data_IF_014433790851
#
_entry.id   IF_014433790851
#
_cell.length_a   1.000
_cell.length_b   1.000
_cell.length_c   1.000
_cell.angle_alpha   90.00
_cell.angle_beta   90.00
_cell.angle_gamma   90.00
#
_symmetry.space_group_name_H-M   'P 1'
#
loop_
_entity.id
_entity.type
_entity.pdbx_description
1 polymer ?
#
# COMPACT_ATOMS: atom_id res chain seq x y z
N UNK A 1 -16.38 -51.44 -27.31
CA UNK A 1 -15.26 -50.68 -27.79
C UNK A 1 -15.97 -49.25 -27.81
N UNK A 2 -17.00 -48.71 -28.40
CA UNK A 2 -18.05 -47.70 -28.15
C UNK A 2 -18.40 -47.08 -26.59
N UNK A 3 -18.30 -47.89 -25.77
CA UNK A 3 -18.67 -47.24 -24.17
C UNK A 3 -17.30 -47.17 -23.08
N UNK A 4 -15.76 -47.59 -24.04
CA UNK A 4 -14.83 -46.93 -23.51
C UNK A 4 -14.60 -45.69 -23.40
N UNK A 5 -14.72 -45.35 -25.29
CA UNK A 5 -14.82 -44.02 -25.79
C UNK A 5 -15.67 -43.06 -25.28
N UNK A 6 -16.30 -43.31 -24.86
CA UNK A 6 -17.42 -42.30 -24.05
C UNK A 6 -16.89 -41.67 -22.72
N UNK A 7 -16.49 -42.70 -21.56
CA UNK A 7 -16.02 -42.76 -20.29
C UNK A 7 -14.93 -42.08 -20.53
N UNK A 8 -13.86 -42.17 -21.54
CA UNK A 8 -12.81 -41.82 -21.67
C UNK A 8 -12.95 -39.99 -22.03
N UNK A 9 -14.16 -39.99 -22.99
CA UNK A 9 -14.34 -38.44 -23.30
C UNK A 9 -14.59 -37.44 -22.41
N UNK A 10 -16.00 -38.21 -21.65
CA UNK A 10 -16.29 -37.65 -20.22
C UNK A 10 -15.04 -37.55 -19.08
N UNK A 11 -14.54 -38.02 -18.72
CA UNK A 11 -13.36 -38.47 -18.03
C UNK A 11 -12.31 -37.00 -18.59
N UNK A 12 -11.90 -37.15 -19.67
CA UNK A 12 -11.08 -35.91 -20.16
C UNK A 12 -11.81 -34.34 -20.09
N UNK A 13 -13.20 -34.77 -20.45
CA UNK A 13 -13.76 -33.12 -20.04
C UNK A 13 -14.33 -32.82 -18.38
N UNK A 14 -14.05 -33.66 -17.95
CA UNK A 14 -14.11 -33.66 -16.29
C UNK A 14 -12.79 -32.59 -15.30
N UNK A 15 -12.01 -33.76 -16.25
CA UNK A 15 -10.65 -33.09 -15.75
C UNK A 15 -9.76 -31.91 -16.37
N UNK A 16 -10.29 -31.65 -17.60
CA UNK A 16 -10.03 -30.11 -17.99
C UNK A 16 -10.80 -29.23 -17.47
N UNK A 17 -12.48 -29.15 -16.93
CA UNK A 17 -12.89 -28.18 -16.08
C UNK A 17 -12.57 -28.22 -14.94
N UNK A 18 -12.30 -28.99 -14.26
CA UNK A 18 -11.48 -28.95 -12.89
C UNK A 18 -10.49 -28.28 -12.70
N UNK A 19 -9.42 -28.75 -13.55
CA UNK A 19 -8.44 -27.97 -13.60
C UNK A 19 -8.25 -26.43 -14.14
N UNK A 20 -9.23 -26.16 -14.94
CA UNK A 20 -9.75 -24.84 -15.22
C UNK A 20 -10.22 -24.20 -13.90
N UNK A 21 -11.13 -24.78 -13.14
CA UNK A 21 -11.89 -24.23 -11.54
C UNK A 21 -10.89 -23.65 -10.72
N UNK A 22 -9.72 -24.95 -10.60
CA UNK A 22 -8.33 -24.88 -9.87
C UNK A 22 -7.72 -23.83 -10.67
N UNK A 23 -6.90 -23.55 -11.47
CA UNK A 23 -6.49 -22.32 -11.86
C UNK A 23 -6.86 -21.19 -11.25
N UNK A 24 -8.60 -20.90 -11.77
CA UNK A 24 -8.75 -19.58 -11.58
C UNK A 24 -8.88 -19.55 -10.07
N UNK A 25 -9.17 -20.21 -9.42
CA UNK A 25 -9.75 -19.87 -7.67
C UNK A 25 -7.86 -19.67 -7.31
N UNK A 26 -6.90 -20.36 -7.65
CA UNK A 26 -5.18 -20.22 -7.24
C UNK A 26 -4.80 -18.64 -7.76
N UNK A 27 -5.27 -18.02 -8.94
CA UNK A 27 -5.12 -16.70 -9.42
C UNK A 27 -5.88 -15.63 -9.05
N UNK A 28 -7.06 -15.94 -8.65
CA UNK A 28 -7.36 -15.09 -7.57
C UNK A 28 -7.25 -14.91 -5.70
N UNK A 29 -6.82 -16.10 -5.48
CA UNK A 29 -6.44 -16.57 -3.75
C UNK A 29 -5.04 -15.90 -3.90
N UNK A 30 -3.62 -15.54 -5.38
CA UNK A 30 -2.35 -14.92 -5.24
C UNK A 30 -2.89 -13.62 -5.12
N UNK A 31 -3.88 -12.98 -5.60
CA UNK A 31 -4.78 -12.09 -5.91
C UNK A 31 -4.89 -11.39 -4.73
N UNK A 32 -5.56 -11.70 -3.66
CA UNK A 32 -6.02 -11.23 -2.66
C UNK A 32 -4.69 -11.42 -1.88
N UNK A 33 -4.14 -12.51 -1.69
CA UNK A 33 -3.05 -12.07 -0.62
C UNK A 33 -1.94 -11.56 -1.24
N UNK A 34 -1.85 -10.74 -2.15
CA UNK A 34 -0.93 -10.02 -2.96
C UNK A 34 -1.31 -8.67 -2.67
N UNK A 35 -3.11 -8.33 -2.80
CA UNK A 35 -3.48 -6.80 -1.81
C UNK A 35 -3.48 -6.64 -0.88
N UNK A 36 -3.77 -7.56 -0.18
CA UNK A 36 -3.65 -7.73 1.56
C UNK A 36 -2.15 -7.35 1.67
N UNK A 37 -1.28 -7.86 1.36
CA UNK A 37 0.49 -8.09 1.65
C UNK A 37 0.92 -6.76 1.36
N UNK A 38 0.25 -6.22 0.43
CA UNK A 38 0.63 -4.23 0.28
C UNK A 38 -0.38 -3.37 1.27
N UNK A 39 -1.50 -3.88 1.50
CA UNK A 39 -2.48 -2.83 2.65
C UNK A 39 -1.79 -3.11 3.90
N UNK A 40 -0.99 -4.22 4.50
CA UNK A 40 -0.85 -4.64 5.69
C UNK A 40 0.97 -3.83 6.07
N UNK A 41 1.64 -3.55 3.98
CA UNK A 41 2.86 -2.72 4.27
C UNK A 41 2.35 -1.51 4.51
N UNK A 42 1.59 -0.38 3.57
CA UNK A 42 1.07 0.91 3.72
C UNK A 42 0.34 0.97 4.95
N UNK A 43 -0.04 0.05 5.77
CA UNK A 43 -1.25 0.63 6.79
C UNK A 43 0.25 0.71 7.91
N UNK A 44 0.81 -0.16 7.92
CA UNK A 44 1.91 -0.23 9.04
C UNK A 44 3.05 1.03 8.97
N UNK A 45 3.47 1.34 8.39
CA UNK A 45 4.10 2.69 7.57
C UNK A 45 3.43 3.76 7.69
N UNK A 46 2.18 4.02 7.18
CA UNK A 46 1.07 5.13 7.74
C UNK A 46 1.43 5.28 9.45
N UNK A 47 1.40 3.81 10.12
CA UNK A 47 0.56 4.21 11.44
C UNK A 47 2.16 5.00 12.05
N UNK A 48 3.23 4.34 11.31
CA UNK A 48 4.59 4.79 11.83
C UNK A 48 4.65 6.26 11.47
N UNK A 49 3.80 7.07 10.07
CA UNK A 49 4.55 8.42 9.52
C UNK A 49 4.42 9.40 11.36
N UNK A 50 5.61 10.30 11.18
CA UNK A 50 6.16 11.16 12.07
C UNK A 50 5.97 10.49 13.57
N UNK A 51 6.51 9.68 13.39
CA UNK A 51 6.83 8.86 14.65
C UNK A 51 8.80 9.58 15.00
N UNK A 52 8.83 10.11 16.31
CA UNK A 52 9.76 10.92 16.32
C UNK A 52 11.03 10.37 17.61
N UNK A 53 10.88 9.56 18.31
CA UNK A 53 11.68 9.03 19.20
C UNK A 53 12.34 7.89 18.94
N UNK A 54 13.62 7.59 19.15
CA UNK A 54 14.08 6.28 19.36
C UNK A 54 14.41 5.53 21.05
N UNK A 55 13.67 4.66 21.24
CA UNK A 55 14.03 4.52 23.34
C UNK A 55 14.93 3.08 22.45
N UNK A 56 16.01 3.30 23.37
CA UNK A 56 16.61 1.88 23.46
C UNK A 56 17.15 1.85 25.46
N UNK A 57 15.85 1.20 26.04
CA UNK A 57 15.88 0.99 27.60
C UNK A 57 16.47 2.37 28.18
N UNK A 58 17.98 2.05 28.33
CA UNK A 58 18.51 3.61 29.22
C UNK A 58 18.70 4.82 28.06
N UNK A 59 18.61 4.59 27.17
CA UNK A 59 18.46 5.71 25.79
C UNK A 59 17.23 6.60 24.71
N UNK A 60 17.04 7.77 25.23
CA UNK A 60 16.45 8.27 24.53
C UNK A 60 16.61 9.48 23.83
N UNK A 61 16.26 9.07 22.56
CA UNK A 61 16.58 10.26 21.11
C UNK A 61 15.60 10.51 21.02
N UNK A 62 14.98 12.26 20.62
CA UNK A 62 14.55 12.11 19.73
C UNK A 62 14.78 13.09 18.60
N UNK A 63 14.53 13.11 17.42
CA UNK A 63 15.06 13.49 16.25
C UNK A 63 13.83 14.60 15.28
N UNK A 64 14.09 15.43 15.05
CA UNK A 64 13.45 16.91 13.71
C UNK A 64 13.49 15.61 12.87
N UNK A 65 12.08 15.78 12.43
CA UNK A 65 11.62 15.17 11.09
C UNK A 65 11.54 16.23 10.15
N UNK A 66 11.68 15.95 8.71
CA UNK A 66 11.57 17.10 7.46
C UNK A 66 10.15 17.22 7.32
N UNK A 67 10.01 18.47 7.65
CA UNK A 67 8.07 18.87 7.50
C UNK A 67 7.51 19.00 6.16
N UNK A 68 6.15 18.74 5.67
CA UNK A 68 5.15 17.49 6.59
C UNK A 68 6.09 16.29 7.00
N UNK A 69 6.16 15.74 7.88
CA UNK A 69 6.57 14.30 7.69
C UNK A 69 5.66 13.16 6.91
N UNK A 70 4.74 13.80 6.74
CA UNK A 70 3.79 13.00 5.48
C UNK A 70 3.53 13.86 4.36
N UNK A 71 4.24 13.80 2.93
CA UNK A 71 3.64 13.81 2.00
C UNK A 71 3.39 13.10 1.18
N UNK A 72 2.39 13.52 0.24
CA UNK A 72 1.77 12.54 -0.96
C UNK A 72 1.18 13.61 -2.38
N UNK A 73 1.14 13.05 -3.19
CA UNK A 73 0.31 13.72 -4.48
C UNK A 73 -0.52 12.94 -4.74
N UNK A 74 -2.10 13.41 -5.19
CA UNK A 74 -2.89 13.03 -5.70
C UNK A 74 -2.56 12.99 -7.36
N UNK A 75 -2.38 11.56 -8.18
CA UNK A 75 -2.29 11.06 -9.39
C UNK A 75 -3.32 10.53 -10.12
N UNK A 76 -4.57 10.37 -9.71
CA UNK A 76 -5.60 9.84 -10.17
C UNK A 76 -5.83 8.21 -9.27
N UNK A 77 -5.71 6.86 -9.76
CA UNK A 77 -5.84 6.32 -8.75
C UNK A 77 -4.57 5.71 -8.16
N UNK A 78 -3.60 5.91 -8.70
CA UNK A 78 -1.88 5.49 -8.30
C UNK A 78 -1.30 6.87 -7.38
N UNK A 79 -1.94 7.23 -6.55
CA UNK A 79 -1.26 8.22 -5.45
C UNK A 79 0.53 8.05 -4.93
N UNK A 80 0.81 8.69 -4.85
CA UNK A 80 2.55 8.76 -4.81
C UNK A 80 2.16 9.32 -3.15
N UNK A 81 2.95 8.73 -2.33
CA UNK A 81 3.29 8.64 -1.12
C UNK A 81 4.92 9.15 -0.18
N UNK A 82 5.10 9.97 0.35
CA UNK A 82 6.43 10.25 1.08
C UNK A 82 6.16 10.08 2.60
N UNK A 83 7.04 9.64 3.63
CA UNK A 83 7.11 9.58 5.21
C UNK A 83 8.36 9.42 5.32
N UNK A 84 8.17 9.93 6.64
CA UNK A 84 9.29 10.01 7.47
C UNK A 84 8.84 9.33 8.92
N UNK A 85 9.38 8.41 9.65
CA UNK A 85 9.72 8.09 11.04
C UNK A 85 10.89 7.74 11.72
N UNK A 86 10.77 7.51 13.42
CA UNK A 86 11.86 7.08 13.52
C UNK A 86 11.44 5.56 13.81
N UNK A 87 12.29 4.50 14.12
CA UNK A 87 11.80 3.53 14.85
C UNK A 87 12.80 2.46 15.56
N UNK A 88 12.90 2.05 16.99
CA UNK A 88 13.62 1.75 18.18
C UNK A 88 13.86 0.51 17.57
N UNK A 89 13.22 -0.36 16.56
CA UNK A 89 13.53 -1.78 16.06
C UNK A 89 14.94 -1.58 15.51
N UNK A 90 15.74 -0.55 15.02
CA UNK A 90 16.59 -0.65 14.50
C UNK A 90 17.68 0.24 15.39
N UNK A 91 19.29 0.00 14.76
CA UNK A 91 20.40 1.28 15.25
C UNK A 91 19.98 2.14 15.38
N UNK A 92 20.67 2.71 16.10
CA UNK A 92 20.41 4.23 16.34
C UNK A 92 20.60 4.99 15.11
N UNK A 93 21.70 4.48 14.61
CA UNK A 93 22.42 5.13 12.93
C UNK A 93 21.76 4.86 12.34
N UNK A 94 20.63 3.95 11.92
CA UNK A 94 19.76 3.63 11.17
C UNK A 94 18.09 4.11 11.35
N UNK A 95 17.86 4.47 12.48
CA UNK A 95 16.79 4.87 13.12
C UNK A 95 15.97 5.57 12.56
N UNK A 96 16.09 6.44 11.79
CA UNK A 96 15.47 7.98 10.98
C UNK A 96 14.97 7.22 10.05
N UNK A 97 14.19 7.32 8.97
CA UNK A 97 13.95 6.43 7.72
C UNK A 97 13.21 7.20 6.88
N UNK A 98 13.19 7.38 5.78
CA UNK A 98 12.01 7.76 4.54
C UNK A 98 11.71 6.69 4.11
N UNK A 99 10.44 6.64 3.52
CA UNK A 99 9.89 5.82 2.44
C UNK A 99 9.26 6.57 2.08
N UNK A 100 8.93 5.87 0.44
CA UNK A 100 8.36 6.71 -0.61
C UNK A 100 7.52 5.30 -1.01
N UNK A 101 6.39 5.36 -1.57
CA UNK A 101 5.60 4.55 -3.03
C UNK A 101 5.24 5.48 -3.91
N UNK A 102 5.28 4.52 -4.93
CA UNK A 102 5.38 5.12 -6.16
C UNK A 102 4.87 4.08 -7.16
N UNK A 103 4.38 4.52 -8.64
CA UNK A 103 4.02 3.40 -9.43
C UNK A 103 4.65 3.80 -10.90
N UNK A 104 5.59 2.50 -11.37
CA UNK A 104 6.25 2.50 -12.37
C UNK A 104 4.79 1.39 -13.48
N UNK A 105 4.28 2.17 -14.64
CA UNK A 105 3.55 0.99 -15.12
C UNK A 105 2.67 0.48 -14.50
N UNK A 106 1.93 -0.59 -14.00
CA UNK A 106 1.24 -1.36 -13.28
C UNK A 106 2.28 -1.95 -12.09
N UNK A 107 3.25 -1.85 -11.47
CA UNK A 107 4.21 -2.26 -10.65
C UNK A 107 4.09 -1.21 -9.41
N UNK A 108 3.12 -1.12 -8.27
CA UNK A 108 3.87 -0.52 -7.19
C UNK A 108 5.42 -0.53 -6.29
N UNK A 109 5.93 0.17 -6.19
CA UNK A 109 7.25 0.30 -5.55
C UNK A 109 7.33 0.89 -4.11
N UNK A 110 7.88 0.69 -3.64
CA UNK A 110 8.86 1.51 -2.50
C UNK A 110 10.03 1.35 -1.99
N UNK A 111 10.48 2.27 -1.72
CA UNK A 111 11.95 2.86 -1.01
C UNK A 111 11.40 2.87 0.58
N UNK A 112 12.79 2.84 1.25
CA UNK A 112 12.76 2.00 2.59
C UNK A 112 14.32 2.64 2.60
N UNK A 113 14.78 4.07 3.38
CA UNK A 113 15.90 4.31 3.15
C UNK A 113 16.51 4.52 4.21
N UNK A 114 17.75 4.68 4.71
CA UNK A 114 18.29 5.37 5.72
C UNK A 114 18.52 6.72 5.64
N UNK A 115 17.51 7.39 6.55
CA UNK A 115 17.43 9.08 6.79
C UNK A 115 17.80 9.54 8.00
N UNK A 116 18.71 8.54 8.75
CA UNK A 116 19.48 9.15 9.88
C UNK A 116 20.89 9.96 9.56
N UNK A 117 20.91 11.18 10.48
CA UNK A 117 22.22 12.27 10.36
C UNK A 117 23.52 11.12 10.53
N UNK A 118 24.75 11.67 10.18
CA UNK A 118 25.98 11.34 10.63
C UNK A 118 25.87 12.51 11.73
N UNK A 119 25.83 13.29 12.30
CA UNK A 119 25.94 13.33 13.51
C UNK A 119 24.34 14.26 13.50
N UNK A 120 24.11 14.62 15.02
CA UNK A 120 23.02 15.41 15.35
C UNK A 120 21.44 14.60 15.46
N UNK A 121 20.82 15.90 15.30
CA UNK A 121 18.98 14.66 15.45
C UNK A 121 18.25 15.19 14.46
N UNK A 122 18.63 15.77 14.00
CA UNK A 122 18.03 16.19 12.10
C UNK A 122 17.87 14.99 11.05
N UNK A 123 16.56 14.21 10.93
CA UNK A 123 16.40 13.34 10.22
C UNK A 123 16.84 14.20 8.38
N UNK A 124 17.96 12.97 7.37
CA UNK A 124 18.10 13.83 6.37
C UNK A 124 17.15 13.63 5.34
N UNK A 125 17.21 14.02 4.14
CA UNK A 125 16.31 13.89 2.69
C UNK A 125 16.98 13.04 1.95
N UNK A 126 17.81 11.32 2.01
CA UNK A 126 18.17 10.82 0.96
C UNK A 126 17.42 10.88 -0.23
N UNK A 127 18.09 10.41 -1.47
CA UNK A 127 17.46 9.81 -2.66
C UNK A 127 16.51 8.71 -2.14
N UNK A 128 15.07 8.51 -3.22
CA UNK A 128 14.81 7.30 -2.64
C UNK A 128 14.97 6.21 -3.08
N UNK A 129 15.06 4.84 -2.81
CA UNK A 129 15.82 3.82 -3.68
C UNK A 129 14.96 3.18 -3.60
N UNK A 130 14.15 2.71 -4.71
CA UNK A 130 12.76 1.86 -5.25
C UNK A 130 12.96 0.74 -5.65
N UNK A 131 12.23 0.21 -4.85
CA UNK A 131 12.29 -1.54 -5.19
C UNK A 131 10.65 -2.15 -5.50
N UNK A 132 10.34 -3.13 -6.22
CA UNK A 132 9.03 -3.76 -7.27
C UNK A 132 8.59 -3.81 -5.40
N UNK A 133 7.31 -3.81 -5.03
CA UNK A 133 6.52 -4.12 -4.09
C UNK A 133 5.44 -5.16 -4.25
N UNK A 134 4.79 -4.61 -5.66
CA UNK A 134 3.79 -5.43 -6.23
C UNK A 134 3.33 -5.51 -7.17
N UNK A 135 3.28 -6.34 -8.44
CA UNK A 135 2.62 -6.63 -10.22
C UNK A 135 1.52 -6.62 -10.10
N UNK A 136 0.80 -5.69 -11.14
CA UNK A 136 -0.57 -5.86 -11.32
C UNK A 136 -1.44 -5.64 -10.38
N UNK A 137 -0.48 -3.61 -10.13
CA UNK A 137 -1.46 -2.98 -9.15
C UNK A 137 -2.45 -1.61 -9.95
N UNK A 138 -3.48 -1.87 -10.07
CA UNK A 138 -4.09 -0.88 -10.07
C UNK A 138 -4.42 0.45 -9.35
N UNK A 139 -3.92 0.22 -7.91
CA UNK A 139 -4.35 1.52 -7.46
C UNK A 139 -3.63 1.57 -6.28
N UNK A 140 -3.11 2.38 -6.03
CA UNK A 140 -3.06 3.15 -4.19
C UNK A 140 -3.97 4.20 -4.47
N UNK A 141 -4.83 4.28 -3.26
CA UNK A 141 -5.56 5.90 -3.68
C UNK A 141 -6.35 5.70 -2.15
N UNK A 142 -5.66 7.23 -2.19
CA UNK A 142 -5.50 7.63 -0.29
C UNK A 142 -6.47 8.61 -0.13
N UNK A 143 -7.62 8.81 0.80
CA UNK A 143 -8.27 9.44 1.48
C UNK A 143 -7.92 10.36 3.00
N UNK A 144 -7.25 11.41 3.17
CA UNK A 144 -6.97 11.90 4.50
C UNK A 144 -8.26 12.07 5.43
N UNK A 145 -8.42 12.02 6.80
CA UNK A 145 -9.16 12.74 7.68
C UNK A 145 -8.65 13.31 8.01
N UNK A 146 -8.83 14.75 8.05
CA UNK A 146 -8.24 15.85 9.23
C UNK A 146 -8.58 16.13 10.43
N UNK A 147 -7.90 16.73 11.36
CA UNK A 147 -8.25 17.00 12.45
C UNK A 147 -9.26 17.87 12.76
N UNK A 148 -9.97 18.69 11.70
CA UNK A 148 -10.91 19.65 11.75
C UNK A 148 -12.50 18.77 11.11
N UNK A 149 -12.38 17.77 10.53
CA UNK A 149 -13.35 17.03 10.39
C UNK A 149 -13.05 17.01 8.56
N UNK A 150 -12.35 17.84 8.25
CA UNK A 150 -12.74 17.20 6.69
C UNK A 150 -11.68 16.77 5.73
N UNK A 151 -12.58 16.55 4.72
CA UNK A 151 -11.39 15.23 3.94
C UNK A 151 -10.91 15.66 2.82
N UNK A 152 -9.59 14.53 2.67
CA UNK A 152 -8.92 15.74 1.51
C UNK A 152 -8.23 14.49 0.54
N UNK A 153 -7.60 14.62 -0.60
CA UNK A 153 -7.18 13.61 -1.46
C UNK A 153 -5.62 13.64 -1.05
N UNK A 154 -5.13 14.71 -0.65
CA UNK A 154 -3.15 14.95 0.17
C UNK A 154 -3.55 14.98 1.33
N UNK A 155 -2.41 14.69 2.46
CA UNK A 155 -2.08 15.17 3.41
C UNK A 155 -1.97 16.29 3.96
N UNK A 156 -2.48 17.51 3.13
CA UNK A 156 -1.87 18.36 3.59
C UNK A 156 -3.43 19.47 3.75
N UNK A 157 -3.36 19.06 5.33
CA UNK A 157 -5.08 19.61 5.54
C UNK A 157 -4.75 21.11 6.34
N UNK A 158 -3.81 22.01 5.84
CA UNK A 158 -3.74 23.28 6.12
C UNK A 158 -2.35 23.85 7.24
N UNK A 159 -2.93 25.06 7.72
CA UNK A 159 -2.10 25.33 8.80
C UNK A 159 -2.42 24.80 10.07
N UNK A 160 -3.66 24.81 10.21
CA UNK A 160 -4.16 24.18 11.82
C UNK A 160 -4.74 23.13 12.33
N UNK A 161 -4.42 22.15 11.18
CA UNK A 161 -5.14 20.94 10.93
C UNK A 161 -4.08 20.05 10.30
N UNK A 162 -4.34 18.64 10.78
CA UNK A 162 -2.90 17.46 10.47
C UNK A 162 -3.79 16.38 10.15
N UNK A 163 -3.52 15.47 9.52
CA UNK A 163 -3.85 13.97 9.14
C UNK A 163 -4.30 13.27 10.62
N UNK A 164 -5.55 12.59 10.61
CA UNK A 164 -5.87 11.79 11.90
C UNK A 164 -5.72 10.48 11.31
N UNK A 165 -6.47 10.35 10.38
CA UNK A 165 -7.08 8.92 9.82
C UNK A 165 -6.77 8.96 8.38
N UNK A 166 -6.02 7.74 8.04
CA UNK A 166 -6.33 7.93 6.27
C UNK A 166 -7.29 6.35 5.77
N UNK A 167 -8.06 6.84 4.64
CA UNK A 167 -8.80 5.55 4.06
C UNK A 167 -7.67 5.40 2.70
N UNK A 168 -7.54 4.31 2.79
CA UNK A 168 -6.63 3.61 1.71
C UNK A 168 -7.72 3.06 0.86
N UNK A 169 -7.28 2.59 -0.49
CA UNK A 169 -7.35 1.65 -1.23
C UNK A 169 -6.83 1.08 -1.74
N UNK A 170 -6.39 -0.43 -1.91
CA UNK A 170 -5.46 -1.13 -2.60
C UNK A 170 -6.31 -1.94 -3.67
N UNK A 171 -6.14 -1.67 -4.91
CA UNK A 171 -6.55 -2.84 -5.78
C UNK A 171 -5.31 -3.42 -7.12
N UNK A 172 -5.78 -4.47 -7.35
CA UNK A 172 -5.24 -4.63 -8.31
C UNK A 172 -5.39 -6.05 -9.22
N UNK A 173 -5.28 -6.47 -10.22
CA UNK A 173 -5.70 -7.92 -10.89
C UNK A 173 -4.82 -9.04 -11.34
N UNK A 174 -5.49 -10.20 -11.34
CA UNK A 174 -4.11 -11.64 -11.52
C UNK A 174 -3.52 -11.43 -12.60
N UNK A 175 -2.54 -11.94 -12.53
CA UNK A 175 -1.25 -12.01 -13.29
C UNK A 175 -1.52 -13.16 -13.99
N UNK A 176 -2.55 -13.95 -14.72
CA UNK A 176 -2.68 -14.62 -14.96
C UNK A 176 -4.15 -14.70 -15.76
N UNK A 177 -4.62 -15.08 -16.71
CA UNK A 177 -6.17 -14.80 -17.05
C UNK A 177 -7.02 -16.02 -16.71
N UNK A 178 -8.22 -15.59 -16.26
CA UNK A 178 -9.47 -16.23 -15.61
C UNK A 178 -10.44 -16.20 -16.64
N UNK A 179 -11.71 -17.65 -16.99
CA UNK A 179 -12.10 -17.59 -17.81
C UNK A 179 -13.58 -16.79 -17.20
N UNK A 180 -13.78 -16.36 -15.64
CA UNK A 180 -14.55 -15.84 -15.22
C UNK A 180 -14.27 -14.70 -14.71
N UNK A 181 -13.90 -13.12 -14.82
CA UNK A 181 -13.02 -12.55 -14.36
C UNK A 181 -14.13 -11.61 -13.27
N UNK A 182 -15.22 -11.67 -13.35
CA UNK A 182 -15.81 -10.78 -11.98
C UNK A 182 -16.42 -9.62 -12.68
N UNK A 183 -16.28 -8.64 -11.60
CA UNK A 183 -16.54 -7.05 -12.05
C UNK A 183 -15.98 -6.65 -13.17
N UNK A 184 -16.55 -6.16 -14.27
CA UNK A 184 -15.16 -5.06 -15.17
C UNK A 184 -14.63 -3.66 -14.72
N UNK A 185 -15.43 -3.30 -13.09
CA UNK A 185 -14.54 -2.19 -12.70
C UNK A 185 -14.52 -2.36 -11.08
N UNK A 186 -14.02 -1.51 -10.83
CA UNK A 186 -13.86 -1.13 -9.11
C UNK A 186 -14.04 0.06 -9.17
N UNK A 187 -14.50 0.50 -7.69
CA UNK A 187 -14.64 1.81 -7.26
C UNK A 187 -13.57 2.32 -6.25
N UNK A 188 -12.71 2.89 -6.21
CA UNK A 188 -11.80 3.55 -5.02
C UNK A 188 -12.28 4.42 -3.90
N UNK A 189 -11.75 4.92 -2.97
CA UNK A 189 -12.23 5.42 -1.98
C UNK A 189 -12.86 6.65 -2.09
N UNK A 190 -11.61 7.41 -2.84
CA UNK A 190 -11.76 9.15 -3.46
C UNK A 190 -13.02 9.12 -4.29
N UNK A 191 -13.96 7.63 -5.29
CA UNK A 191 -14.88 7.40 -5.56
C UNK A 191 -13.73 7.08 -7.30
N UNK A 192 -12.95 7.26 -7.76
CA UNK A 192 -11.90 6.96 -9.08
C UNK A 192 -12.72 5.37 -9.71
N UNK A 193 -13.42 5.63 -10.50
CA UNK A 193 -13.14 4.02 -11.45
C UNK A 193 -12.54 3.78 -12.09
N UNK A 194 -11.90 2.08 -11.48
CA UNK A 194 -10.81 1.69 -12.15
C UNK A 194 -11.28 0.41 -13.32
N UNK A 195 -11.21 0.38 -14.43
CA UNK A 195 -11.30 -0.47 -14.86
C UNK A 195 -10.31 -2.21 -14.97
N UNK A 196 -11.08 -2.77 -15.07
CA UNK A 196 -10.31 -4.17 -15.08
C UNK A 196 -9.77 -5.05 -16.28
N UNK A 197 -8.42 -4.85 -16.30
CA UNK A 197 -7.91 -5.49 -17.80
C UNK A 197 -9.31 -6.81 -18.07
N UNK A 198 -9.03 -6.45 -19.20
CA UNK A 198 -9.84 -7.82 -20.68
C UNK A 198 -9.48 -9.57 -19.48
N UNK A 199 -9.92 -10.11 -19.57
CA UNK A 199 -10.30 -11.50 -19.01
C UNK A 199 -8.88 -11.84 -17.27
N UNK A 200 -9.28 -10.75 -16.82
CA UNK A 200 -8.74 -10.97 -15.55
C UNK A 200 -9.34 -10.44 -14.34
N UNK A 201 -9.17 -11.24 -13.41
CA UNK A 201 -9.56 -11.20 -11.82
C UNK A 201 -9.33 -9.41 -11.19
N UNK A 202 -9.79 -8.83 -10.82
CA UNK A 202 -9.90 -7.62 -9.99
C UNK A 202 -10.27 -7.96 -8.80
N UNK A 203 -9.39 -7.32 -7.49
CA UNK A 203 -9.54 -7.10 -6.57
C UNK A 203 -9.40 -6.22 -5.94
N UNK A 204 -10.09 -4.85 -4.79
CA UNK A 204 -9.75 -4.40 -4.10
C UNK A 204 -10.01 -3.88 -2.73
N UNK A 205 -9.56 -3.58 -1.69
CA UNK A 205 -9.36 -3.52 -0.18
C UNK A 205 -9.36 -2.27 0.45
N UNK A 206 -10.14 -2.14 1.06
CA UNK A 206 -10.32 -0.62 1.41
C UNK A 206 -9.86 -0.33 3.11
N UNK A 207 -9.25 0.34 3.91
CA UNK A 207 -8.69 -0.25 5.30
C UNK A 207 -8.70 1.27 5.84
N UNK A 208 -9.19 1.16 6.94
CA UNK A 208 -9.03 3.15 7.27
C UNK A 208 -7.80 3.03 8.46
N UNK A 209 -6.47 3.72 8.64
CA UNK A 209 -5.44 3.75 8.99
C UNK A 209 -5.31 4.86 9.83
N UNK A 210 -5.50 4.55 11.47
CA UNK A 210 -5.15 5.82 12.35
C UNK A 210 -3.67 6.19 12.31
N UNK A 211 -2.98 7.38 12.15
CA UNK A 211 -1.79 8.11 11.69
C UNK A 211 -1.55 9.00 13.29
N UNK A 212 -1.63 7.86 14.62
CA UNK A 212 -1.07 9.12 15.37
C UNK A 212 -0.08 9.98 15.69
N UNK A 213 0.80 9.59 14.97
CA UNK A 213 1.88 10.87 15.62
C UNK A 213 2.38 11.82 14.60
N UNK A 214 1.40 11.69 13.92
CA UNK A 214 1.00 13.03 13.36
C UNK A 214 0.65 14.49 13.75
N UNK A 215 0.21 14.25 15.02
CA UNK A 215 -0.52 15.52 16.07
C UNK A 215 1.00 16.10 16.59
N UNK A 216 1.08 17.93 15.72
CA UNK A 216 1.74 18.34 16.60
C UNK A 216 1.99 18.18 17.86
N UNK A 217 3.16 18.12 18.31
CA UNK A 217 3.43 18.59 19.42
C UNK A 217 2.80 19.78 20.09
N UNK A 218 2.49 19.48 21.45
CA UNK A 218 2.17 21.42 22.11
C UNK A 218 3.73 21.93 22.12
N UNK A 219 3.89 23.50 21.63
CA UNK A 219 4.46 24.22 21.57
C UNK A 219 5.19 24.71 23.61
N UNK A 220 6.37 24.04 23.19
CA UNK A 220 6.57 24.33 25.11
C UNK A 220 6.32 26.01 25.33
#
# INVERSE_FOLDING_TARGET
MAILVVVLAVGVRYFASTSELARNTQARSELQDRVRMVMQVVTADLQMAGARYWNSGNQNQAFSLPLPPLSGSNMGPKDTLTLYYVTSLRDLASACRRVDYGFEGDTLRRSDVNATPSSGSDCTTPPPNSQPLAEGMLALDIQYQCSDGSRKDTPDCGTDAYPRSAKVTVAGYSLTSVTNPGPASLTTVTGKTLACPQGRACYALTQEVLMPNLKPLPTP
#
